data_IF_240580766466
#
_entry.id   IF_240580766466
#
_cell.length_a   1.000
_cell.length_b   1.000
_cell.length_c   1.000
_cell.angle_alpha   90.00
_cell.angle_beta   90.00
_cell.angle_gamma   90.00
#
_symmetry.space_group_name_H-M   'P 1'
#
loop_
_entity.id
_entity.type
_entity.pdbx_description
1 polymer ?
#
# COMPACT_ATOMS: atom_id res chain seq x y z
N UNK A 1 -1.79 -13.74 -24.48
CA UNK A 1 -2.86 -13.43 -23.13
C UNK A 1 -2.55 -13.27 -22.14
N UNK A 2 -3.04 -12.01 -21.37
CA UNK A 2 -2.37 -11.58 -19.85
C UNK A 2 -2.66 -12.90 -19.08
N UNK A 3 -1.65 -13.29 -18.65
CA UNK A 3 -2.11 -14.61 -17.08
C UNK A 3 -2.83 -14.52 -16.23
N UNK A 4 -3.89 -15.00 -16.27
CA UNK A 4 -5.25 -14.38 -15.35
C UNK A 4 -4.86 -14.22 -13.86
N UNK A 5 -3.71 -15.04 -13.44
CA UNK A 5 -3.03 -15.87 -12.43
C UNK A 5 -2.52 -14.54 -11.94
N UNK A 6 -1.68 -13.84 -12.37
CA UNK A 6 -1.21 -12.29 -11.98
C UNK A 6 -2.17 -10.85 -11.66
N UNK A 7 -3.45 -11.09 -12.20
CA UNK A 7 -3.90 -9.48 -11.59
C UNK A 7 -4.27 -9.87 -10.47
N UNK A 8 -4.09 -8.10 -9.67
CA UNK A 8 -4.15 -7.56 -8.37
C UNK A 8 -5.41 -8.24 -7.81
N UNK A 9 -6.40 -8.20 -8.70
CA UNK A 9 -7.71 -8.59 -8.66
C UNK A 9 -7.97 -9.91 -8.34
N UNK A 10 -7.56 -10.84 -9.13
CA UNK A 10 -7.40 -11.86 -8.58
C UNK A 10 -6.59 -12.70 -7.38
N UNK A 11 -5.71 -11.94 -7.03
CA UNK A 11 -4.85 -12.18 -5.41
C UNK A 11 -5.24 -11.34 -4.52
N UNK A 12 -6.69 -10.28 -4.71
CA UNK A 12 -7.00 -9.47 -3.71
C UNK A 12 -8.21 -9.51 -4.08
N UNK A 13 -9.22 -10.29 -4.45
CA UNK A 13 -10.53 -10.38 -4.05
C UNK A 13 -11.71 -9.14 -3.12
N UNK A 14 -11.24 -8.43 -2.93
CA UNK A 14 -11.71 -7.42 -2.01
C UNK A 14 -12.05 -6.13 -2.61
N UNK A 15 -10.45 -6.01 -3.55
CA UNK A 15 -10.45 -4.88 -4.59
C UNK A 15 -11.76 -4.71 -5.97
N UNK A 16 -12.42 -5.54 -5.55
CA UNK A 16 -13.76 -5.39 -6.23
C UNK A 16 -15.01 -4.87 -5.74
N UNK A 17 -14.80 -4.45 -4.23
CA UNK A 17 -15.85 -3.98 -3.91
C UNK A 17 -16.00 -2.61 -3.48
N UNK A 18 -16.74 -1.65 -3.53
CA UNK A 18 -16.45 -0.45 -3.51
C UNK A 18 -15.80 0.50 -2.31
N UNK A 19 -16.16 -0.64 -0.92
CA UNK A 19 -15.32 -0.16 0.74
C UNK A 19 -14.29 -0.21 0.55
N UNK A 20 -13.62 -1.29 -0.38
CA UNK A 20 -11.90 -0.96 -0.84
C UNK A 20 -12.09 0.40 -1.72
N UNK A 21 -12.38 1.00 -2.50
CA UNK A 21 -12.31 2.30 -2.90
C UNK A 21 -12.43 3.04 -2.25
N UNK A 22 -13.08 3.12 -1.36
CA UNK A 22 -13.77 4.03 -0.02
C UNK A 22 -12.32 3.77 0.72
N UNK A 23 -11.54 2.83 1.45
CA UNK A 23 -10.71 2.71 2.23
C UNK A 23 -8.97 3.59 1.43
N UNK A 24 -9.31 3.49 -0.01
CA UNK A 24 -7.80 3.94 -1.14
C UNK A 24 -8.50 5.52 -0.78
N UNK A 25 -9.53 5.94 -0.57
CA UNK A 25 -9.95 7.42 -0.39
C UNK A 25 -9.41 8.29 0.85
N UNK A 26 -9.20 7.48 1.94
CA UNK A 26 -8.83 8.01 3.21
C UNK A 26 -7.89 8.42 3.01
N UNK A 27 -7.12 9.67 3.67
CA UNK A 27 -6.11 10.23 4.20
C UNK A 27 -4.69 9.15 4.29
N UNK A 28 -3.19 9.82 4.09
CA UNK A 28 -2.30 8.83 4.40
C UNK A 28 -2.08 8.04 5.66
N UNK A 29 -2.58 9.28 6.47
CA UNK A 29 -1.84 8.43 8.30
C UNK A 29 -3.04 7.72 8.71
N UNK A 30 -4.80 8.16 8.16
CA UNK A 30 -5.53 7.15 8.41
C UNK A 30 -5.69 5.69 8.26
N UNK A 31 -5.10 5.94 6.75
CA UNK A 31 -4.64 4.72 6.06
C UNK A 31 -3.18 3.88 6.71
N UNK A 32 -2.67 4.23 7.13
CA UNK A 32 -1.64 3.85 8.01
C UNK A 32 -2.24 3.37 9.36
N UNK A 33 -2.61 3.77 10.03
CA UNK A 33 -3.18 3.80 11.21
C UNK A 33 -4.31 2.42 11.01
N UNK A 34 -5.26 2.22 10.01
CA UNK A 34 -5.97 1.08 9.78
C UNK A 34 -4.97 0.02 9.25
N UNK A 35 -3.88 0.02 8.60
CA UNK A 35 -3.14 -0.73 7.70
C UNK A 35 -2.53 -1.74 9.59
N UNK A 36 -1.81 -1.02 9.84
CA UNK A 36 -1.77 -1.66 11.21
C UNK A 36 -3.00 -2.22 12.45
N UNK A 37 -3.73 -1.51 12.08
CA UNK A 37 -4.65 -2.00 13.49
C UNK A 37 -5.03 -3.20 12.56
N UNK A 38 -5.53 -3.34 11.22
CA UNK A 38 -5.54 -4.43 10.34
C UNK A 38 -4.47 -5.62 10.64
N UNK A 39 -3.43 -5.65 10.19
CA UNK A 39 -1.88 -6.50 10.79
C UNK A 39 -2.03 -6.77 11.91
N UNK A 40 -2.30 -6.24 13.24
CA UNK A 40 -2.47 -6.46 14.21
C UNK A 40 -3.78 -7.77 14.33
N UNK A 41 -4.65 -7.56 13.73
CA UNK A 41 -6.08 -8.32 14.28
C UNK A 41 -5.83 -9.75 12.52
N UNK A 42 -5.15 -9.67 12.34
CA UNK A 42 -4.70 -10.55 10.85
C UNK A 42 -3.26 -11.69 11.76
N UNK A 43 -2.90 -11.13 12.84
CA UNK A 43 -2.02 -11.98 13.84
C UNK A 43 -2.86 -12.56 14.60
N UNK A 44 -3.43 -11.65 15.73
CA UNK A 44 -4.17 -12.29 17.29
C UNK A 44 -5.44 -13.47 16.30
N UNK A 45 -5.95 -13.36 15.03
CA UNK A 45 -6.90 -14.01 14.34
C UNK A 45 -6.25 -15.61 14.33
N UNK A 46 -4.79 -15.50 13.95
CA UNK A 46 -3.86 -16.44 13.46
C UNK A 46 -3.74 -17.39 14.68
N UNK A 47 -3.18 -16.75 15.35
CA UNK A 47 -2.99 -17.33 16.89
C UNK A 47 -4.47 -17.90 17.36
N UNK A 48 -5.42 -17.57 17.44
CA UNK A 48 -6.87 -17.93 17.63
C UNK A 48 -6.85 -19.20 16.76
N UNK A 49 -7.00 -19.41 15.75
CA UNK A 49 -7.22 -20.10 14.58
C UNK A 49 -6.20 -21.61 15.36
N UNK A 50 -4.80 -21.13 15.43
CA UNK A 50 -4.22 -22.80 15.65
C UNK A 50 -4.50 -23.12 17.09
N UNK A 51 -4.98 -22.05 17.84
CA UNK A 51 -5.17 -22.59 19.47
C UNK A 51 -7.06 -23.38 19.07
N UNK A 52 -7.65 -23.17 18.12
CA UNK A 52 -8.81 -23.44 18.16
C UNK A 52 -8.37 -24.92 17.27
N UNK A 53 -7.61 -25.31 16.61
CA UNK A 53 -6.77 -26.73 16.13
C UNK A 53 -6.55 -27.33 17.04
N UNK A 54 -5.73 -26.81 17.83
CA UNK A 54 -5.04 -27.88 19.29
C UNK A 54 -6.09 -28.10 19.79
N UNK A 55 -6.98 -27.28 20.29
CA UNK A 55 -8.40 -28.08 20.72
C UNK A 55 -9.64 -28.54 20.20
N UNK A 56 -9.22 -29.17 19.34
CA UNK A 56 -10.18 -29.86 18.40
C UNK A 56 -11.60 -29.04 17.62
N UNK A 57 -11.04 -27.75 17.56
CA UNK A 57 -11.99 -27.13 17.49
C UNK A 57 -12.73 -26.54 15.89
N UNK A 58 -12.77 -27.55 15.32
CA UNK A 58 -12.09 -27.22 13.45
C UNK A 58 -12.84 -26.32 13.15
N UNK A 59 -14.16 -26.05 13.23
CA UNK A 59 -15.11 -25.04 12.79
C UNK A 59 -14.89 -23.45 13.21
N UNK A 60 -14.63 -23.17 14.33
CA UNK A 60 -14.01 -22.33 15.12
C UNK A 60 -12.73 -21.68 14.61
N UNK A 61 -11.52 -22.97 14.15
CA UNK A 61 -10.31 -22.49 13.45
C UNK A 61 -10.33 -22.23 12.38
N UNK A 62 -11.19 -22.83 11.11
CA UNK A 62 -11.16 -22.10 10.11
C UNK A 62 -12.19 -20.81 9.85
N UNK A 63 -12.64 -20.33 11.07
CA UNK A 63 -14.13 -19.26 11.33
C UNK A 63 -11.94 -18.01 11.20
N UNK A 64 -11.93 -18.41 12.64
CA UNK A 64 -10.60 -17.53 12.87
C UNK A 64 -9.64 -17.40 11.43
N UNK A 65 -9.16 -18.61 11.09
CA UNK A 65 -8.57 -18.20 9.88
C UNK A 65 -8.82 -17.78 8.41
N UNK A 66 -10.45 -17.25 8.29
CA UNK A 66 -11.16 -16.99 7.23
C UNK A 66 -11.10 -15.65 7.86
N UNK A 67 -10.70 -14.50 9.00
CA UNK A 67 -10.95 -13.39 9.76
C UNK A 67 -9.25 -13.24 9.36
N UNK A 68 -8.44 -13.88 9.47
CA UNK A 68 -7.29 -13.21 9.43
C UNK A 68 -6.57 -12.92 7.95
N UNK A 69 -7.28 -14.01 7.18
CA UNK A 69 -6.99 -14.17 5.32
C UNK A 69 -8.14 -12.76 5.22
N UNK A 70 -9.04 -12.13 5.25
CA UNK A 70 -9.57 -11.09 4.98
C UNK A 70 -8.96 -9.81 5.71
N UNK A 71 -8.40 -9.95 6.81
CA UNK A 71 -8.13 -8.83 7.36
C UNK A 71 -6.36 -8.53 6.54
N UNK A 72 -5.80 -9.65 6.29
CA UNK A 72 -4.47 -9.49 5.78
C UNK A 72 -4.93 -9.05 4.26
N UNK A 73 -5.96 -9.32 3.47
CA UNK A 73 -5.92 -8.41 2.13
C UNK A 73 -6.64 -6.82 2.26
N UNK A 74 -7.11 -6.74 3.30
CA UNK A 74 -7.92 -5.37 3.76
C UNK A 74 -6.25 -4.68 4.15
N UNK A 75 -5.83 -5.04 4.97
CA UNK A 75 -4.30 -4.36 4.76
C UNK A 75 -3.55 -4.19 3.90
N UNK A 76 -3.34 -5.06 2.60
CA UNK A 76 -2.33 -4.91 1.40
C UNK A 76 -3.15 -3.69 0.65
N UNK A 77 -4.88 -3.29 1.27
CA UNK A 77 -5.20 -2.35 0.30
C UNK A 77 -5.24 -0.81 1.11
N UNK A 78 -5.08 -1.28 2.16
CA UNK A 78 -4.77 0.25 2.77
C UNK A 78 -3.29 0.51 2.66
N UNK A 79 -2.30 -0.36 2.31
CA UNK A 79 -0.95 -0.01 2.41
C UNK A 79 -0.65 0.11 0.71
N UNK A 80 -1.21 -0.03 -0.01
CA UNK A 80 -0.73 -0.42 -1.58
C UNK A 80 -0.90 1.19 -1.96
N UNK A 81 -1.88 2.13 -1.54
CA UNK A 81 -2.02 3.43 -2.18
C UNK A 81 -0.86 4.40 -1.21
N UNK A 82 -0.63 4.34 -0.05
CA UNK A 82 0.68 4.96 0.43
C UNK A 82 2.17 4.83 -0.42
N UNK A 83 2.42 3.79 -0.42
CA UNK A 83 3.57 3.91 -1.22
C UNK A 83 3.76 4.11 -2.73
N UNK A 84 2.31 4.37 -3.61
CA UNK A 84 2.26 5.00 -4.87
C UNK A 84 2.02 6.33 -4.51
N UNK A 85 1.70 6.97 -4.01
CA UNK A 85 1.26 8.35 -3.27
C UNK A 85 2.67 9.10 -2.72
N UNK A 86 3.65 7.90 -1.63
CA UNK A 86 4.89 8.74 -1.32
C UNK A 86 6.27 8.23 -2.53
N UNK A 87 6.08 7.76 -3.58
CA UNK A 87 6.94 7.12 -4.59
C UNK A 87 6.64 8.98 -5.41
N UNK A 88 5.22 9.01 -5.88
CA UNK A 88 4.68 10.18 -6.47
C UNK A 88 5.31 11.29 -5.99
N UNK A 89 5.17 11.95 -4.88
CA UNK A 89 5.30 12.89 -3.72
C UNK A 89 6.54 13.08 -3.61
N UNK A 90 8.00 11.76 -4.02
CA UNK A 90 9.46 11.72 -3.89
C UNK A 90 10.11 12.45 -5.56
N UNK A 91 8.84 11.87 -6.00
CA UNK A 91 9.37 11.86 -7.81
C UNK A 91 9.05 13.89 -8.25
N UNK A 92 8.01 14.30 -7.66
CA UNK A 92 7.89 15.97 -7.72
C UNK A 92 9.14 16.24 -6.70
N UNK A 93 9.32 15.85 -5.68
CA UNK A 93 10.33 16.63 -4.68
C UNK A 93 11.53 16.66 -5.73
N UNK A 94 11.80 15.05 -5.91
CA UNK A 94 13.27 15.52 -6.94
C UNK A 94 12.48 16.19 -8.78
N UNK A 95 11.84 16.13 -9.31
CA UNK A 95 11.63 17.13 -10.23
C UNK A 95 12.23 18.89 -9.57
N UNK A 96 11.45 19.14 -8.84
CA UNK A 96 11.43 20.51 -8.45
C UNK A 96 12.93 21.45 -7.84
N UNK A 97 13.95 20.21 -7.39
CA UNK A 97 15.26 20.36 -7.58
C UNK A 97 15.96 20.61 -8.64
N UNK A 98 15.55 20.21 -9.90
CA UNK A 98 16.44 20.17 -10.73
C UNK A 98 16.27 21.15 -12.08
N UNK A 99 14.93 21.85 -11.10
CA UNK A 99 14.56 23.54 -11.84
C UNK A 99 15.20 24.60 -11.83
N UNK A 100 16.38 24.86 -10.77
CA UNK A 100 17.16 25.96 -10.44
C UNK A 100 18.66 25.64 -10.88
N UNK A 101 18.79 25.06 -12.45
CA UNK A 101 20.28 25.30 -12.73
C UNK A 101 20.33 25.51 -13.95
N UNK A 102 20.00 26.70 -14.69
CA UNK A 102 20.06 27.61 -15.66
C UNK A 102 21.40 27.94 -15.70
N UNK A 103 22.24 27.60 -16.99
CA UNK A 103 23.50 27.71 -17.37
C UNK A 103 23.56 29.75 -17.46
N UNK A 104 24.36 30.18 -17.00
CA UNK A 104 24.85 31.61 -17.60
C UNK A 104 25.55 31.58 -18.56
N UNK A 105 25.25 32.26 -19.48
CA UNK A 105 25.74 32.59 -21.00
C UNK A 105 27.10 33.13 -20.70
N UNK A 106 28.02 32.05 -20.87
CA UNK A 106 29.80 33.02 -21.01
C UNK A 106 29.78 34.17 -21.94
N UNK A 107 29.92 35.33 -22.14
CA UNK A 107 30.25 36.26 -23.46
C UNK A 107 31.61 36.62 -23.23
N UNK A 108 32.27 37.10 -23.98
CA UNK A 108 33.23 37.44 -23.82
C UNK A 108 33.91 38.87 -24.51
N UNK A 109 34.99 39.66 -24.21
CA UNK A 109 35.49 40.78 -24.89
C UNK A 109 35.05 42.11 -25.10
N UNK A 110 35.68 43.07 -24.07
CA UNK A 110 35.82 44.07 -24.28
C UNK A 110 36.88 44.69 -24.19
N UNK A 111 38.16 44.94 -24.79
CA UNK A 111 39.21 46.04 -24.99
C UNK A 111 39.08 46.37 -26.73
N UNK A 112 39.36 47.70 -27.18
CA UNK A 112 41.04 48.50 -26.95
C UNK A 112 40.42 50.04 -26.74
N UNK A 113 41.34 50.74 -26.20
CA UNK A 113 41.73 51.69 -26.38
C UNK A 113 41.27 52.75 -27.27
#
# INVERSE_FOLDING_TARGET
MSDRSSSAEVRNPLLRLPAAQKMRSLSPEARAVLAELLRELSFDARERAERSWRQNKAPMAVYWKAVAVYAGHLYRIARLTGARCERASATRASEAEVGDGAPGHDTPRSDPR
#
